data_IF_539692713693
#
_entry.id   IF_539692713693
#
_cell.length_a   1.000
_cell.length_b   1.000
_cell.length_c   1.000
_cell.angle_alpha   90.00
_cell.angle_beta   90.00
_cell.angle_gamma   90.00
#
_symmetry.space_group_name_H-M   'P 1'
#
loop_
_entity.id
_entity.type
_entity.pdbx_description
1 polymer ?
#
# COMPACT_ATOMS: atom_id res chain seq x y z
N UNK A 1 1.63 -2.38 -22.84
CA UNK A 1 1.76 -2.26 -20.53
C UNK A 1 0.13 -2.71 -20.31
N UNK A 2 0.10 -3.47 -19.65
CA UNK A 2 -1.19 -4.05 -19.50
C UNK A 2 -1.56 -2.86 -18.48
N UNK A 3 -2.62 -2.39 -18.19
CA UNK A 3 -3.73 -1.18 -17.80
C UNK A 3 -4.04 -1.72 -16.35
N UNK A 4 -3.64 -2.65 -15.83
CA UNK A 4 -4.28 -3.21 -14.16
C UNK A 4 -2.81 -3.81 -14.05
N UNK A 5 -1.94 -3.28 -13.37
CA UNK A 5 -0.38 -4.15 -12.82
C UNK A 5 -0.38 -3.87 -10.96
N UNK A 6 -1.17 -2.86 -10.71
CA UNK A 6 -0.71 -2.15 -9.53
C UNK A 6 -1.69 -3.42 -8.50
N UNK A 7 -0.67 -3.64 -7.28
CA UNK A 7 -2.15 -4.36 -6.00
C UNK A 7 -1.49 -2.82 -4.62
N UNK A 8 -2.76 -2.96 -4.12
CA UNK A 8 -2.62 -2.20 -2.96
C UNK A 8 -2.65 -3.20 -1.59
N UNK A 9 -1.68 -3.29 -0.85
CA UNK A 9 -1.42 -4.54 0.55
C UNK A 9 -1.45 -3.58 1.56
N UNK A 10 -2.11 -3.89 2.42
CA UNK A 10 -2.60 -4.03 3.86
C UNK A 10 -1.35 -4.76 4.82
N UNK A 11 -0.31 -4.34 5.50
CA UNK A 11 0.46 -5.06 6.48
C UNK A 11 -0.24 -4.71 8.00
N UNK A 12 -0.94 -5.60 8.63
CA UNK A 12 -0.92 -5.40 9.85
C UNK A 12 -0.06 -5.99 11.17
N UNK A 13 -0.60 -4.86 12.31
CA UNK A 13 0.46 -5.57 13.67
C UNK A 13 0.60 -6.79 14.27
N UNK A 14 0.18 -7.94 14.16
CA UNK A 14 0.08 -9.14 14.02
C UNK A 14 0.98 -9.61 12.43
N UNK A 15 1.50 -9.35 11.87
CA UNK A 15 2.69 -9.32 11.22
C UNK A 15 1.65 -10.13 9.70
N UNK A 16 0.69 -10.51 9.77
CA UNK A 16 -0.62 -10.71 8.31
C UNK A 16 -0.32 -9.38 7.61
N UNK A 17 -0.75 -9.62 6.51
CA UNK A 17 -0.91 -8.47 5.30
C UNK A 17 -2.23 -9.31 4.81
N UNK A 18 -3.26 -8.19 3.97
CA UNK A 18 -4.56 -8.42 3.06
C UNK A 18 -4.08 -7.78 1.76
N UNK A 19 -4.47 -8.04 0.51
CA UNK A 19 -4.59 -7.46 -0.84
C UNK A 19 -6.10 -6.45 -0.58
N UNK A 20 -5.51 -5.78 -0.46
CA UNK A 20 -6.81 -4.74 -0.47
C UNK A 20 -7.72 -4.59 -2.11
N UNK A 21 -6.67 -4.83 -2.91
CA UNK A 21 -6.98 -4.73 -4.51
C UNK A 21 -6.29 -4.95 -5.39
N UNK A 22 -6.21 -5.66 -6.47
CA UNK A 22 -4.80 -6.20 -7.40
C UNK A 22 -5.59 -6.47 -8.46
N UNK A 23 -4.54 -6.01 -9.82
CA UNK A 23 -5.25 -5.54 -11.18
C UNK A 23 -5.46 -4.14 -11.38
N UNK A 24 -4.82 -3.12 -10.74
CA UNK A 24 -5.21 -1.75 -10.47
C UNK A 24 -4.58 -0.86 -11.85
N UNK A 25 -4.85 -0.20 -12.35
CA UNK A 25 -4.04 1.20 -12.79
C UNK A 25 -3.68 1.73 -11.54
N UNK A 26 -2.73 2.94 -11.87
CA UNK A 26 -1.95 3.75 -10.85
C UNK A 26 -2.27 4.71 -10.47
N UNK A 27 -3.18 5.30 -11.44
CA UNK A 27 -4.15 6.32 -10.34
C UNK A 27 -5.15 5.82 -9.33
N UNK A 28 -5.82 4.59 -9.31
CA UNK A 28 -6.93 3.91 -8.68
C UNK A 28 -6.08 3.27 -7.62
N UNK A 29 -4.96 2.61 -7.51
CA UNK A 29 -4.22 2.09 -6.47
C UNK A 29 -3.86 3.48 -5.99
N UNK A 30 -2.97 4.72 -6.30
CA UNK A 30 -2.81 5.89 -5.64
C UNK A 30 -4.18 6.60 -4.41
N UNK A 31 -5.12 6.64 -4.96
CA UNK A 31 -6.76 6.74 -4.50
C UNK A 31 -7.27 5.73 -3.59
N UNK A 32 -7.03 4.53 -3.72
CA UNK A 32 -6.94 3.36 -2.72
C UNK A 32 -6.19 3.36 -1.57
N UNK A 33 -5.21 3.38 -1.89
CA UNK A 33 -3.86 3.25 -0.90
C UNK A 33 -3.98 5.07 -0.18
N UNK A 34 -4.60 6.07 -0.52
CA UNK A 34 -4.94 7.22 0.42
C UNK A 34 -6.04 6.77 0.73
N UNK A 35 -7.12 6.01 0.57
CA UNK A 35 -8.37 6.00 1.46
C UNK A 35 -7.92 4.97 2.91
N UNK A 36 -6.71 3.73 2.25
CA UNK A 36 -6.45 2.76 3.43
C UNK A 36 -5.62 4.30 4.53
N UNK A 37 -4.56 4.84 4.23
CA UNK A 37 -4.28 5.88 5.20
C UNK A 37 -5.25 6.20 5.96
N UNK A 38 -5.93 6.83 5.61
CA UNK A 38 -7.21 8.01 5.66
C UNK A 38 -7.69 7.02 6.90
N UNK A 39 -8.36 5.98 6.72
CA UNK A 39 -8.65 5.16 7.56
C UNK A 39 -7.63 3.95 9.02
N UNK A 40 -7.01 3.74 8.55
CA UNK A 40 -5.98 3.51 9.55
C UNK A 40 -5.30 4.51 10.62
N UNK A 41 -5.52 5.97 10.05
CA UNK A 41 -5.27 6.94 10.79
C UNK A 41 -6.33 7.34 11.57
N UNK A 42 -7.74 6.74 11.54
CA UNK A 42 -9.03 7.30 12.20
C UNK A 42 -8.86 5.99 13.07
N UNK A 43 -9.27 5.06 12.53
CA UNK A 43 -9.68 3.29 13.49
C UNK A 43 -8.35 2.99 14.65
N UNK A 44 -7.32 3.56 14.13
CA UNK A 44 -5.95 2.73 15.31
C UNK A 44 -5.71 1.87 15.75
N UNK A 45 -4.26 1.71 14.79
CA UNK A 45 -3.58 0.30 15.59
C UNK A 45 -3.90 -1.07 15.37
N UNK A 46 -4.43 -0.83 13.81
CA UNK A 46 -4.39 -2.56 12.95
C UNK A 46 -3.33 -2.25 11.86
N UNK A 47 -3.77 -1.57 10.95
CA UNK A 47 -2.68 -1.40 9.89
C UNK A 47 -1.21 -0.61 10.11
N UNK A 48 -0.27 -1.24 10.20
CA UNK A 48 1.03 -0.45 10.37
C UNK A 48 1.63 0.16 9.24
N UNK A 49 1.23 -0.66 7.89
CA UNK A 49 1.66 -0.40 6.45
C UNK A 49 0.80 -0.28 5.83
N UNK A 50 1.05 0.35 4.42
CA UNK A 50 0.51 0.31 3.11
C UNK A 50 1.40 0.46 2.75
N UNK A 51 1.09 -0.68 0.97
CA UNK A 51 2.00 -0.42 -0.01
C UNK A 51 1.22 -0.75 -1.39
N UNK A 52 1.60 0.01 -2.08
CA UNK A 52 1.40 -0.36 -3.68
C UNK A 52 2.96 -1.35 -3.93
N UNK A 53 2.52 -2.37 -4.54
CA UNK A 53 3.32 -2.83 -5.93
C UNK A 53 2.80 -3.02 -7.17
N UNK A 54 3.90 -2.86 -8.25
CA UNK A 54 3.76 -3.05 -9.69
C UNK A 54 4.23 -4.56 -9.52
N UNK A 55 3.36 -4.90 -11.53
CA UNK A 55 3.38 -6.31 -11.81
C UNK A 55 4.39 -6.58 -11.79
N UNK A 56 5.70 -6.23 -11.69
CA UNK A 56 7.10 -7.25 -11.05
C UNK A 56 6.80 -7.36 -9.89
N UNK A 57 6.40 -7.13 -9.30
CA UNK A 57 6.44 -7.33 -7.62
C UNK A 57 7.08 -6.39 -6.84
N UNK A 58 7.91 -5.01 -7.61
CA UNK A 58 8.23 -4.10 -6.80
C UNK A 58 7.51 -2.94 -6.51
N UNK A 59 8.32 -2.56 -4.85
CA UNK A 59 7.15 -1.40 -3.99
C UNK A 59 7.42 0.29 -5.16
N UNK A 60 6.31 0.45 -5.50
CA UNK A 60 5.99 1.49 -5.92
C UNK A 60 5.84 2.38 -5.03
N UNK A 61 5.18 1.97 -4.06
CA UNK A 61 4.68 3.46 -3.20
C UNK A 61 4.79 2.34 -1.64
N UNK A 62 5.35 3.53 -0.47
CA UNK A 62 5.11 3.06 0.74
C UNK A 62 4.48 3.90 1.52
N UNK A 63 3.96 3.62 2.47
CA UNK A 63 3.53 4.44 3.96
C UNK A 63 3.62 3.52 5.11
N UNK A 64 4.26 3.96 6.19
CA UNK A 64 4.20 3.52 7.61
C UNK A 64 3.84 4.58 8.34
N UNK A 65 2.95 4.02 9.23
CA UNK A 65 2.45 4.42 10.50
C UNK A 65 3.37 4.90 11.46
N UNK A 66 3.60 6.51 11.65
CA UNK A 66 4.01 7.15 12.55
C UNK A 66 5.77 7.65 11.59
N UNK A 67 6.11 6.98 10.26
CA UNK A 67 6.85 7.70 9.57
C UNK A 67 6.07 8.58 8.41
N UNK A 68 5.10 8.36 8.29
CA UNK A 68 4.50 8.79 6.72
C UNK A 68 5.01 7.63 5.49
N UNK A 69 5.37 8.39 4.23
CA UNK A 69 5.50 8.24 3.15
C UNK A 69 7.26 7.33 3.34
N UNK A 70 7.59 6.53 2.98
CA UNK A 70 8.91 5.83 3.04
C UNK A 70 9.26 5.86 1.60
N UNK A 71 10.44 6.38 1.28
CA UNK A 71 11.46 6.23 0.10
C UNK A 71 11.92 5.22 0.51
N UNK A 72 11.97 3.60 -0.22
CA UNK A 72 13.18 2.24 -0.21
C UNK A 72 14.66 2.68 -1.16
N UNK A 73 15.48 3.00 -0.21
CA UNK A 73 16.98 2.82 -1.12
C UNK A 73 16.86 1.12 -1.77
N UNK A 74 16.70 1.32 -3.09
CA UNK A 74 17.01 0.36 -3.74
C UNK A 74 18.53 -0.55 -3.22
N UNK A 75 18.23 -1.43 -2.60
CA UNK A 75 19.45 -2.93 -2.34
C UNK A 75 19.69 -3.59 -3.37
#
# INVERSE_FOLDING_TARGET
MSEGEFSVIEFYDNGTHAYVARELDAKSAVELAKACIDTALVIGGVVNQIVITDGGGFTAFQWERGKGIVFTERS
#
